data_IF_014045524359
#
_entry.id   IF_014045524359
#
_cell.length_a   1.000
_cell.length_b   1.000
_cell.length_c   1.000
_cell.angle_alpha   90.00
_cell.angle_beta   90.00
_cell.angle_gamma   90.00
#
_symmetry.space_group_name_H-M   'P 1'
#
loop_
_entity.id
_entity.type
_entity.pdbx_description
1 polymer ?
#
# COMPACT_ATOMS: atom_id res chain seq x y z
N UNK A 1 25.94 51.62 -6.90
CA UNK A 1 24.56 51.40 -6.74
C UNK A 1 23.96 50.00 -6.49
N UNK A 2 24.79 49.29 -5.74
CA UNK A 2 23.99 48.03 -4.63
C UNK A 2 24.22 48.08 -3.01
N UNK A 3 23.85 49.27 -2.47
CA UNK A 3 23.53 49.36 -1.17
C UNK A 3 23.21 49.89 -0.02
N UNK A 4 21.51 50.22 -1.54
CA UNK A 4 20.63 50.78 -0.55
C UNK A 4 19.12 49.81 -0.16
N UNK A 5 19.25 48.51 0.03
CA UNK A 5 18.11 47.82 -0.11
C UNK A 5 17.74 47.12 0.87
N UNK A 6 18.42 47.85 2.64
CA UNK A 6 18.17 47.15 3.48
C UNK A 6 17.75 47.43 4.33
N UNK A 7 17.10 48.86 4.79
CA UNK A 7 16.17 49.36 5.25
C UNK A 7 14.58 49.69 4.54
N UNK A 8 13.79 48.28 4.50
CA UNK A 8 12.30 48.38 4.89
C UNK A 8 12.20 46.81 5.55
N UNK A 9 12.29 46.87 6.51
CA UNK A 9 12.33 45.68 7.53
C UNK A 9 11.29 45.92 8.34
N UNK A 10 10.07 46.58 7.96
CA UNK A 10 9.06 47.30 9.06
C UNK A 10 7.84 47.28 8.31
N UNK A 11 7.15 46.13 8.86
CA UNK A 11 5.28 46.32 8.82
C UNK A 11 5.60 44.85 9.32
N UNK A 12 5.52 44.80 10.42
CA UNK A 12 5.78 43.48 11.62
C UNK A 12 3.98 43.80 11.77
N UNK A 13 3.16 44.12 11.48
CA UNK A 13 2.12 44.80 12.01
C UNK A 13 0.63 44.59 10.84
N UNK A 14 0.80 43.78 10.31
CA UNK A 14 -0.29 43.13 9.60
C UNK A 14 -0.93 41.54 10.11
N UNK A 15 0.17 40.71 10.52
CA UNK A 15 -0.10 39.48 10.89
C UNK A 15 -0.80 39.04 12.18
N UNK A 16 -1.66 40.04 12.36
CA UNK A 16 -2.47 39.82 13.66
C UNK A 16 -4.17 39.91 13.12
N UNK A 17 -4.53 39.98 12.14
CA UNK A 17 -5.74 40.61 11.88
C UNK A 17 -6.78 39.40 11.01
N UNK A 18 -5.96 38.53 10.32
CA UNK A 18 -6.67 37.09 10.12
C UNK A 18 -6.21 36.35 10.55
N UNK A 19 -6.22 35.25 10.88
CA UNK A 19 -5.54 33.95 11.62
C UNK A 19 -6.03 33.01 12.33
N UNK A 20 -5.57 31.82 12.09
CA UNK A 20 -5.76 30.95 12.71
C UNK A 20 -6.46 30.41 14.24
N UNK A 21 -5.94 31.40 15.07
CA UNK A 21 -6.03 31.48 16.47
C UNK A 21 -7.09 32.61 16.20
N UNK A 22 -7.29 33.67 15.60
CA UNK A 22 -8.49 34.34 15.92
C UNK A 22 -10.09 33.11 14.76
N UNK A 23 -9.66 33.11 14.40
CA UNK A 23 -11.22 31.86 13.88
C UNK A 23 -11.41 31.15 14.66
N UNK A 24 -10.52 30.67 16.01
CA UNK A 24 -10.39 29.77 17.12
C UNK A 24 -11.45 30.20 18.55
N UNK A 25 -11.23 31.50 18.60
CA UNK A 25 -11.38 32.45 19.49
C UNK A 25 -12.74 33.05 18.99
N UNK A 26 -13.06 33.14 18.16
CA UNK A 26 -14.61 33.56 17.73
C UNK A 26 -15.34 33.22 17.01
N UNK A 27 -14.96 31.84 16.66
CA UNK A 27 -15.80 30.59 15.97
C UNK A 27 -16.43 30.04 17.47
N UNK A 28 -15.70 30.32 18.77
CA UNK A 28 -16.12 29.78 19.98
C UNK A 28 -15.89 28.42 20.30
N UNK A 29 -16.64 27.82 21.21
CA UNK A 29 -16.05 25.96 21.34
C UNK A 29 -16.34 24.93 20.76
N UNK A 30 -17.52 25.32 19.91
CA UNK A 30 -17.83 24.53 18.43
C UNK A 30 -16.53 24.26 17.81
N UNK A 31 -16.00 25.62 17.46
CA UNK A 31 -15.15 25.65 16.10
C UNK A 31 -13.77 25.59 16.80
N UNK A 32 -13.24 25.13 17.68
CA UNK A 32 -11.97 24.27 18.69
C UNK A 32 -12.62 22.85 19.05
N UNK A 33 -13.38 22.54 18.85
CA UNK A 33 -13.50 21.18 19.06
C UNK A 33 -13.78 21.01 17.43
N UNK A 34 -14.70 21.14 16.48
CA UNK A 34 -14.13 20.67 15.04
C UNK A 34 -12.77 20.81 14.83
N UNK A 35 -12.32 22.34 14.70
CA UNK A 35 -10.35 21.99 15.04
C UNK A 35 -9.60 20.63 15.39
N UNK A 36 -10.05 20.49 16.99
CA UNK A 36 -9.71 19.27 17.36
C UNK A 36 -10.06 18.15 17.18
N UNK A 37 -11.01 17.80 16.49
CA UNK A 37 -11.28 16.56 16.08
C UNK A 37 -10.65 16.39 14.52
N UNK A 38 -10.36 17.54 13.68
CA UNK A 38 -9.61 17.14 12.10
C UNK A 38 -7.98 17.21 12.63
N UNK A 39 -7.57 18.03 13.27
CA UNK A 39 -6.30 17.73 14.13
C UNK A 39 -5.81 15.88 14.39
N UNK A 40 -7.05 15.58 15.07
CA UNK A 40 -7.03 14.24 15.76
C UNK A 40 -6.75 13.15 14.56
N UNK A 41 -8.12 13.69 13.82
CA UNK A 41 -8.40 12.46 12.70
C UNK A 41 -7.21 12.81 11.65
N UNK A 42 -6.51 13.61 11.41
CA UNK A 42 -5.02 13.74 10.84
C UNK A 42 -3.92 13.32 11.35
N UNK A 43 -3.64 13.43 12.69
CA UNK A 43 -2.82 12.71 13.35
C UNK A 43 -2.76 10.83 13.42
N UNK A 44 -4.08 10.32 13.44
CA UNK A 44 -4.30 9.13 13.41
C UNK A 44 -4.29 8.57 11.99
N UNK A 45 -4.49 9.62 10.64
CA UNK A 45 -4.57 9.09 9.71
C UNK A 45 -3.17 8.54 9.22
N UNK A 46 -2.08 9.21 9.80
CA UNK A 46 -1.00 8.97 9.32
C UNK A 46 -0.03 8.23 10.27
N UNK A 47 -0.46 7.74 11.38
CA UNK A 47 0.07 7.01 12.11
C UNK A 47 -0.37 5.71 11.41
N UNK A 48 -1.27 5.56 11.31
CA UNK A 48 -1.98 4.42 10.42
C UNK A 48 -1.60 4.11 9.04
N UNK A 49 -0.99 5.57 7.90
CA UNK A 49 0.04 5.70 6.84
C UNK A 49 0.81 4.35 7.04
N UNK A 50 2.04 5.29 8.19
CA UNK A 50 3.06 4.42 7.98
C UNK A 50 3.34 3.43 8.76
N UNK A 51 2.76 3.20 9.60
CA UNK A 51 2.13 1.69 10.74
C UNK A 51 2.25 0.97 9.12
N UNK A 52 1.24 1.01 8.58
CA UNK A 52 0.66 0.08 7.60
C UNK A 52 1.84 0.16 5.97
N UNK A 53 2.34 1.58 5.68
CA UNK A 53 3.38 1.07 4.67
C UNK A 53 4.53 0.34 5.23
N UNK A 54 5.07 0.21 6.63
CA UNK A 54 6.78 -0.68 7.49
C UNK A 54 6.05 -2.15 7.00
N UNK A 55 4.64 -2.49 7.54
CA UNK A 55 3.94 -3.96 7.51
C UNK A 55 3.96 -4.21 6.20
N UNK A 56 3.47 -3.37 5.43
CA UNK A 56 3.43 -4.08 3.71
C UNK A 56 4.36 -3.94 3.33
N UNK A 57 5.44 -3.23 3.43
CA UNK A 57 6.74 -3.43 2.98
C UNK A 57 7.62 -4.49 3.21
N UNK A 58 7.31 -4.55 4.58
CA UNK A 58 7.98 -5.87 4.99
C UNK A 58 7.84 -7.51 4.33
N UNK A 59 6.13 -7.32 4.41
CA UNK A 59 5.70 -8.49 3.57
C UNK A 59 6.32 -8.63 2.34
N UNK A 60 6.28 -7.64 1.05
CA UNK A 60 6.72 -7.62 0.16
C UNK A 60 8.65 -7.92 0.17
N UNK A 61 8.92 -7.78 0.93
CA UNK A 61 10.85 -8.00 0.93
C UNK A 61 10.60 -9.51 1.37
N UNK A 62 9.76 -10.17 2.14
CA UNK A 62 9.35 -11.36 2.58
C UNK A 62 9.15 -11.97 1.36
N UNK A 63 8.14 -11.71 0.64
CA UNK A 63 7.79 -12.44 -0.81
C UNK A 63 8.94 -12.15 -1.60
N UNK A 64 10.18 -11.57 -2.00
CA UNK A 64 11.20 -11.80 -2.39
C UNK A 64 12.48 -12.78 -1.98
N UNK A 65 12.45 -12.96 -0.98
CA UNK A 65 13.20 -13.85 -0.16
C UNK A 65 12.70 -15.20 -0.79
N UNK A 66 11.49 -15.49 -0.50
CA UNK A 66 10.96 -16.56 -0.63
C UNK A 66 11.01 -17.25 -2.17
N UNK A 67 10.98 -16.21 -3.24
CA UNK A 67 10.92 -15.83 -4.34
C UNK A 67 12.16 -16.67 -4.94
N UNK A 68 12.94 -15.57 -4.08
CA UNK A 68 14.75 -16.24 -4.15
C UNK A 68 15.19 -17.65 -3.91
N UNK A 69 14.83 -18.27 -2.62
CA UNK A 69 15.45 -19.44 -1.78
C UNK A 69 14.60 -20.37 -0.93
N UNK A 70 12.76 -20.07 -1.02
CA UNK A 70 12.17 -20.78 -0.57
C UNK A 70 11.92 -22.45 -0.88
N UNK A 71 12.34 -22.35 -2.82
CA UNK A 71 12.38 -23.92 -3.45
C UNK A 71 13.66 -24.70 -3.84
N UNK A 72 14.70 -24.44 -3.52
CA UNK A 72 15.37 -24.86 -3.33
C UNK A 72 16.26 -25.42 -2.39
N UNK A 73 15.19 -25.39 -1.00
CA UNK A 73 15.58 -26.56 0.38
C UNK A 73 14.81 -27.87 -0.07
N UNK A 74 14.87 -28.73 0.36
CA UNK A 74 14.48 -29.99 -0.05
C UNK A 74 13.45 -30.42 0.72
N UNK A 75 12.56 -29.45 1.52
CA UNK A 75 11.19 -29.88 2.28
C UNK A 75 10.55 -28.17 2.33
N UNK A 76 9.71 -28.61 2.34
CA UNK A 76 8.50 -27.35 3.08
C UNK A 76 8.83 -27.45 4.38
N UNK A 77 9.15 -28.27 5.37
CA UNK A 77 9.46 -27.89 6.95
C UNK A 77 10.49 -27.70 6.84
N UNK A 78 11.80 -27.17 6.18
CA UNK A 78 12.98 -26.75 5.98
C UNK A 78 13.06 -25.85 5.58
N UNK A 79 11.85 -25.34 4.25
CA UNK A 79 11.61 -23.99 3.80
C UNK A 79 10.86 -23.53 5.02
N UNK A 80 9.96 -23.43 5.63
CA UNK A 80 9.25 -22.52 6.48
C UNK A 80 10.31 -22.43 8.03
N UNK A 81 11.38 -23.15 8.13
CA UNK A 81 12.00 -22.92 9.53
C UNK A 81 13.03 -22.04 9.29
N UNK A 82 13.78 -21.57 7.59
CA UNK A 82 14.47 -20.11 6.88
C UNK A 82 13.51 -19.11 7.23
N UNK A 83 12.34 -18.72 7.15
CA UNK A 83 11.53 -18.06 7.18
C UNK A 83 11.28 -17.14 8.61
N UNK A 84 11.33 -16.10 8.60
CA UNK A 84 10.84 -14.93 9.76
C UNK A 84 9.69 -15.80 10.51
N UNK A 85 10.12 -15.96 11.91
CA UNK A 85 8.54 -16.31 12.86
C UNK A 85 7.72 -15.41 13.09
N UNK A 86 7.71 -14.24 12.12
CA UNK A 86 6.30 -13.68 11.89
C UNK A 86 5.76 -13.04 10.85
N UNK A 87 6.24 -13.93 9.96
CA UNK A 87 5.98 -13.93 8.23
C UNK A 87 4.86 -14.29 8.18
N UNK A 88 4.11 -13.87 7.12
CA UNK A 88 2.86 -13.86 6.09
C UNK A 88 2.95 -15.52 5.53
N UNK A 89 3.96 -15.34 5.02
CA UNK A 89 4.54 -16.84 4.06
C UNK A 89 4.72 -18.27 4.83
N UNK A 90 5.41 -17.43 6.10
CA UNK A 90 5.79 -18.99 7.44
C UNK A 90 4.47 -18.95 7.90
N UNK A 91 3.19 -18.06 8.17
CA UNK A 91 1.84 -18.82 8.45
C UNK A 91 1.73 -19.65 7.43
N UNK A 92 1.14 -19.06 6.15
CA UNK A 92 0.85 -20.04 5.28
C UNK A 92 1.10 -21.51 5.06
N UNK A 93 2.34 -21.02 5.04
CA UNK A 93 3.18 -23.33 5.06
C UNK A 93 2.83 -23.69 6.49
N UNK A 94 3.29 -23.04 7.19
CA UNK A 94 2.92 -23.81 8.33
C UNK A 94 1.32 -24.10 8.71
N UNK A 95 0.26 -23.42 8.53
CA UNK A 95 -0.77 -24.01 8.22
C UNK A 95 -1.46 -24.86 7.68
N UNK A 96 -0.33 -24.96 6.09
CA UNK A 96 -0.63 -26.07 5.26
C UNK A 96 0.21 -27.08 5.89
N UNK A 97 0.90 -27.71 6.00
CA UNK A 97 1.77 -28.39 6.90
C UNK A 97 0.64 -29.03 8.07
N UNK A 98 -0.23 -28.39 8.65
CA UNK A 98 -0.79 -29.29 9.78
C UNK A 98 -2.06 -29.53 9.02
N UNK A 99 -2.33 -29.10 8.04
CA UNK A 99 -3.12 -29.16 7.13
C UNK A 99 -3.18 -30.22 6.72
N UNK A 100 -1.78 -30.86 6.27
CA UNK A 100 -0.84 -32.27 5.46
C UNK A 100 -0.86 -33.36 6.56
N UNK A 101 -0.99 -32.98 7.93
CA UNK A 101 -0.76 -33.89 8.51
C UNK A 101 -2.47 -34.68 9.02
N UNK A 102 -3.21 -33.11 9.28
CA UNK A 102 -4.57 -34.02 9.49
C UNK A 102 -5.11 -34.44 8.07
N UNK A 103 -4.54 -34.14 7.00
CA UNK A 103 -5.10 -34.69 6.09
C UNK A 103 -4.59 -36.51 5.82
N UNK A 104 -3.88 -36.94 5.77
CA UNK A 104 -3.66 -38.36 6.72
C UNK A 104 -4.72 -38.99 7.55
N UNK A 105 -5.56 -38.07 8.57
CA UNK A 105 -6.68 -38.86 9.31
C UNK A 105 -8.16 -38.97 8.55
N UNK A 106 -7.76 -38.23 7.37
CA UNK A 106 -9.21 -38.24 6.49
C UNK A 106 -8.94 -39.97 5.34
N UNK A 107 -9.84 -40.38 5.53
CA UNK A 107 -10.24 -41.50 4.67
C UNK A 107 -10.83 -41.47 2.95
N UNK A 108 -11.32 -40.56 3.00
CA UNK A 108 -11.40 -40.42 1.30
C UNK A 108 -10.43 -38.99 0.97
N UNK A 109 -9.87 -39.17 0.24
CA UNK A 109 -8.88 -38.43 -0.86
C UNK A 109 -9.10 -37.31 -1.72
N UNK A 110 -10.30 -37.38 -1.87
CA UNK A 110 -11.46 -35.64 -2.34
C UNK A 110 -11.56 -34.77 -0.70
N UNK A 111 -12.33 -35.41 0.01
CA UNK A 111 -12.04 -34.55 1.05
C UNK A 111 -10.61 -33.98 1.56
N UNK A 112 -9.91 -34.88 1.75
CA UNK A 112 -8.31 -34.73 1.94
C UNK A 112 -7.85 -33.13 1.47
N UNK A 113 -8.38 -33.07 -0.25
CA UNK A 113 -7.54 -32.27 -0.74
C UNK A 113 -8.87 -31.33 -0.88
N UNK A 114 -9.73 -31.19 -0.78
CA UNK A 114 -10.25 -29.91 -0.19
C UNK A 114 -10.34 -28.93 0.91
N UNK A 115 -10.20 -30.34 2.62
CA UNK A 115 -9.58 -30.09 3.51
C UNK A 115 -8.31 -29.34 3.17
N UNK A 116 -7.22 -29.72 2.78
CA UNK A 116 -5.83 -28.71 2.33
C UNK A 116 -6.28 -27.79 1.77
N UNK A 117 -7.03 -27.64 0.52
CA UNK A 117 -7.14 -26.34 -0.19
C UNK A 117 -7.93 -25.32 0.71
N UNK A 118 -9.21 -25.52 2.04
CA UNK A 118 -9.73 -24.69 2.63
C UNK A 118 -8.86 -23.96 3.74
N UNK A 119 -7.75 -24.79 4.15
CA UNK A 119 -7.05 -24.51 5.20
C UNK A 119 -6.03 -23.23 4.72
N UNK A 120 -5.21 -23.38 3.55
CA UNK A 120 -4.91 -22.70 3.09
C UNK A 120 -5.39 -21.31 2.48
N UNK A 121 -7.20 -21.46 2.27
CA UNK A 121 -7.58 -20.50 2.11
C UNK A 121 -7.99 -19.21 3.03
N UNK A 122 -8.30 -20.12 4.40
CA UNK A 122 -8.81 -19.27 5.64
C UNK A 122 -7.71 -18.71 5.97
N UNK A 123 -6.16 -19.41 5.84
CA UNK A 123 -5.26 -18.42 6.07
C UNK A 123 -4.96 -17.33 5.24
N UNK A 124 -4.89 -17.25 4.04
CA UNK A 124 -4.83 -16.26 3.18
C UNK A 124 -5.75 -15.05 3.58
N UNK A 125 -6.80 -15.51 3.84
CA UNK A 125 -8.29 -14.84 4.58
C UNK A 125 -7.75 -13.89 5.70
N UNK A 126 -6.94 -14.94 6.82
CA UNK A 126 -6.83 -14.47 7.99
C UNK A 126 -5.66 -13.54 7.73
N UNK A 127 -4.55 -13.74 6.51
CA UNK A 127 -3.38 -12.42 6.74
C UNK A 127 -4.43 -11.31 6.19
N UNK A 128 -4.95 -11.86 4.70
CA UNK A 128 -5.95 -10.68 4.14
C UNK A 128 -6.69 -9.45 4.87
N UNK A 129 -7.34 -9.75 6.20
CA UNK A 129 -8.04 -9.18 7.16
C UNK A 129 -6.88 -8.58 7.81
N UNK A 130 -5.58 -8.62 8.14
CA UNK A 130 -4.68 -7.88 9.40
C UNK A 130 -4.31 -6.83 8.33
N UNK A 131 -4.09 -7.30 7.03
CA UNK A 131 -3.51 -6.01 6.14
C UNK A 131 -4.97 -4.99 5.66
N UNK A 132 -6.00 -5.79 5.68
CA UNK A 132 -6.86 -4.45 5.86
C UNK A 132 -7.55 -3.65 7.00
N UNK A 133 -6.86 -3.79 8.18
CA UNK A 133 -6.86 -3.22 9.22
C UNK A 133 -6.81 -1.86 9.24
N UNK A 134 -7.54 -0.94 9.77
CA UNK A 134 -6.99 0.52 9.72
C UNK A 134 -7.30 1.02 8.44
N UNK A 135 -7.55 0.68 7.18
CA UNK A 135 -8.07 1.03 5.85
C UNK A 135 -9.08 1.80 5.81
N UNK A 136 -10.44 0.89 6.95
CA UNK A 136 -11.66 1.39 7.14
C UNK A 136 -12.10 3.20 7.90
N UNK A 137 -10.65 3.31 8.37
CA UNK A 137 -10.52 4.69 9.08
C UNK A 137 -10.15 5.58 7.94
N UNK A 138 -8.95 5.35 7.59
CA UNK A 138 -8.55 6.42 6.23
C UNK A 138 -9.67 6.41 5.01
N UNK A 139 -10.35 5.73 4.76
CA UNK A 139 -11.40 5.62 4.22
C UNK A 139 -12.40 7.03 4.54
N UNK A 140 -13.27 6.81 5.96
CA UNK A 140 -13.79 7.43 6.45
C UNK A 140 -13.60 8.81 6.97
N UNK A 141 -11.88 9.03 7.08
CA UNK A 141 -11.82 10.19 7.30
C UNK A 141 -11.36 11.13 6.16
N UNK A 142 -11.18 10.57 4.98
CA UNK A 142 -10.97 10.91 3.83
C UNK A 142 -12.56 11.48 2.94
N UNK A 143 -13.69 10.75 3.32
CA UNK A 143 -15.07 11.20 3.20
C UNK A 143 -15.35 12.20 4.22
N UNK A 144 -15.56 11.93 5.64
CA UNK A 144 -16.13 13.04 6.32
C UNK A 144 -15.12 14.15 6.73
N UNK A 145 -13.79 14.21 6.81
CA UNK A 145 -13.18 15.47 7.17
C UNK A 145 -13.88 16.56 6.37
N UNK A 146 -14.14 16.89 4.78
CA UNK A 146 -14.00 17.92 4.11
C UNK A 146 -15.80 18.48 4.92
N UNK A 147 -16.55 17.25 5.04
CA UNK A 147 -17.82 17.93 5.46
C UNK A 147 -18.06 18.41 7.09
N UNK A 148 -16.62 17.61 7.78
CA UNK A 148 -16.47 18.06 9.27
C UNK A 148 -15.72 20.24 9.17
N UNK A 149 -14.83 19.61 8.08
CA UNK A 149 -14.64 21.59 7.95
C UNK A 149 -15.38 22.32 7.76
N UNK A 150 -16.46 21.96 6.68
CA UNK A 150 -17.80 22.73 6.18
C UNK A 150 -18.70 22.93 7.45
N UNK A 151 -18.35 21.99 8.19
CA UNK A 151 -19.32 21.93 9.41
C UNK A 151 -18.93 24.05 10.25
N UNK A 152 -17.78 23.44 10.38
CA UNK A 152 -16.53 24.48 11.25
C UNK A 152 -16.99 25.87 10.20
N UNK A 153 -17.05 26.27 8.62
CA UNK A 153 -17.62 27.19 8.15
C UNK A 153 -18.72 27.49 8.61
N UNK A 154 -20.03 26.87 7.98
CA UNK A 154 -21.38 27.37 9.13
C UNK A 154 -21.73 28.21 9.87
N UNK A 155 -20.98 26.98 10.72
CA UNK A 155 -20.97 28.01 12.17
C UNK A 155 -20.18 29.15 12.51
N UNK A 156 -19.22 29.43 12.13
CA UNK A 156 -18.24 30.84 12.05
C UNK A 156 -19.50 31.54 11.57
N UNK A 157 -19.63 31.34 10.16
CA UNK A 157 -20.32 32.40 9.87
C UNK A 157 -21.60 32.89 10.61
N UNK A 158 -22.57 31.65 10.54
CA UNK A 158 -23.22 32.35 12.03
C UNK A 158 -23.64 32.56 12.95
N UNK A 159 -22.08 32.64 13.86
CA UNK A 159 -21.82 33.30 14.63
C UNK A 159 -21.49 34.72 14.56
N UNK A 160 -20.48 35.06 13.42
CA UNK A 160 -20.71 36.03 12.86
C UNK A 160 -21.53 37.39 12.51
N UNK A 161 -22.77 36.75 11.88
CA UNK A 161 -23.79 37.50 11.35
C UNK A 161 -24.81 37.21 12.83
N UNK A 162 -24.90 36.66 13.89
CA UNK A 162 -25.47 37.27 14.88
C UNK A 162 -24.67 38.22 15.42
N UNK A 163 -23.49 38.48 15.96
CA UNK A 163 -22.89 39.31 16.40
C UNK A 163 -22.80 40.68 15.63
N UNK A 164 -22.82 40.95 14.38
CA UNK A 164 -23.27 41.94 13.48
C UNK A 164 -25.06 42.31 13.78
N UNK A 165 -25.67 41.13 13.51
CA UNK A 165 -27.17 41.93 13.99
C UNK A 165 -27.32 42.17 15.03
N UNK A 166 -26.79 41.61 16.23
CA UNK A 166 -26.95 42.84 17.25
C UNK A 166 -26.08 43.96 17.91
N UNK A 167 -25.03 44.11 16.95
CA UNK A 167 -24.26 45.32 16.97
C UNK A 167 -24.69 46.38 15.82
N UNK A 168 -26.10 46.04 15.05
CA UNK A 168 -26.88 47.18 14.57
C UNK A 168 -26.55 47.91 13.47
N UNK A 169 -24.98 47.60 12.96
CA UNK A 169 -23.96 48.10 12.07
C UNK A 169 -23.21 47.01 11.01
N UNK A 170 -24.39 47.25 9.82
CA UNK A 170 -24.06 45.99 8.79
C UNK A 170 -22.72 46.34 7.54
N UNK A 171 -21.86 47.06 8.30
CA UNK A 171 -20.45 47.08 7.82
C UNK A 171 -19.94 46.24 7.12
N UNK A 172 -19.37 46.66 5.96
CA UNK A 172 -18.40 45.20 4.98
C UNK A 172 -17.37 44.32 5.90
N UNK A 173 -16.87 45.65 6.73
CA UNK A 173 -14.96 45.64 7.32
C UNK A 173 -15.58 44.84 8.47
N UNK A 174 -17.07 44.61 9.21
CA UNK A 174 -17.22 43.33 10.39
C UNK A 174 -17.67 41.79 9.84
N UNK A 175 -17.58 42.12 8.41
CA UNK A 175 -18.83 41.07 7.96
C UNK A 175 -17.21 39.97 7.21
N UNK A 176 -16.59 41.05 6.43
CA UNK A 176 -15.13 40.32 5.78
C UNK A 176 -14.07 39.47 6.46
N UNK A 177 -14.01 39.81 7.96
CA UNK A 177 -12.95 39.20 8.88
C UNK A 177 -13.39 37.79 9.45
N UNK A 178 -14.45 37.41 9.47
CA UNK A 178 -15.40 36.67 10.39
C UNK A 178 -15.76 35.74 9.41
N UNK A 179 -15.88 35.86 8.06
CA UNK A 179 -16.52 34.99 6.68
C UNK A 179 -14.97 34.79 6.41
N UNK A 180 -13.41 35.36 6.08
CA UNK A 180 -12.80 34.69 5.60
C UNK A 180 -12.15 33.82 6.52
N UNK A 181 -12.20 33.85 7.96
CA UNK A 181 -11.68 33.29 9.19
C UNK A 181 -12.35 31.90 9.31
N UNK A 182 -14.31 31.77 9.06
CA UNK A 182 -14.58 30.55 8.78
C UNK A 182 -14.03 29.25 7.49
N UNK A 183 -13.75 29.97 6.34
CA UNK A 183 -13.17 29.77 5.26
C UNK A 183 -12.17 28.64 5.91
N UNK A 184 -11.21 29.18 6.70
CA UNK A 184 -9.59 28.58 6.96
C UNK A 184 -10.28 26.50 7.18
N UNK A 185 -11.35 26.67 8.18
CA UNK A 185 -12.00 25.74 8.64
C UNK A 185 -12.11 24.74 7.72
N UNK A 186 -12.61 24.89 6.51
CA UNK A 186 -12.73 24.41 5.08
C UNK A 186 -11.80 23.31 4.58
N UNK A 187 -10.64 24.77 3.89
CA UNK A 187 -9.21 24.21 4.12
C UNK A 187 -8.83 23.57 4.69
N UNK A 188 -8.82 23.73 6.09
CA UNK A 188 -8.25 22.15 6.88
C UNK A 188 -8.94 21.03 6.65
N UNK A 189 -9.80 20.79 6.61
CA UNK A 189 -10.81 19.91 6.51
C UNK A 189 -9.88 19.17 5.15
N UNK A 190 -10.15 19.70 4.04
CA UNK A 190 -9.57 18.98 2.89
C UNK A 190 -7.93 18.89 3.17
N UNK A 191 -7.02 20.24 3.58
CA UNK A 191 -5.86 19.05 3.99
C UNK A 191 -5.56 18.06 4.76
N UNK A 192 -6.73 17.64 5.39
CA UNK A 192 -6.93 16.45 6.43
C UNK A 192 -7.43 15.61 5.71
N UNK A 193 -8.30 15.81 4.83
CA UNK A 193 -9.01 14.43 3.81
C UNK A 193 -8.04 14.07 2.66
N UNK A 194 -7.52 15.07 1.79
CA UNK A 194 -7.10 14.80 0.52
C UNK A 194 -5.80 13.84 1.01
N UNK A 195 -4.61 14.04 1.75
CA UNK A 195 -3.46 13.12 2.63
C UNK A 195 -4.56 11.48 2.62
N UNK A 196 -5.31 11.42 3.52
CA UNK A 196 -5.96 10.43 4.04
C UNK A 196 -6.65 9.28 2.46
N UNK A 197 -7.24 10.21 1.38
CA UNK A 197 -7.90 9.37 0.78
C UNK A 197 -6.68 8.56 -0.31
N UNK A 198 -5.89 9.79 -0.83
CA UNK A 198 -4.37 9.18 -1.04
C UNK A 198 -3.72 8.01 -0.62
N UNK A 199 -3.71 7.79 0.72
CA UNK A 199 -2.65 6.92 1.35
C UNK A 199 -4.19 5.93 1.81
N UNK A 200 -5.06 5.95 1.61
CA UNK A 200 -6.28 4.49 1.10
C UNK A 200 -5.90 3.91 -0.08
N UNK A 201 -6.28 4.50 -0.84
CA UNK A 201 -6.46 4.25 -2.43
C UNK A 201 -4.61 3.72 -2.31
N UNK A 202 -3.48 4.04 -2.12
CA UNK A 202 -2.03 3.14 -2.82
C UNK A 202 -2.04 1.97 -1.27
N UNK A 203 -2.13 2.11 -0.17
CA UNK A 203 -2.33 0.82 0.66
C UNK A 203 -3.33 0.08 -0.25
N UNK A 204 -4.44 0.28 -0.42
CA UNK A 204 -5.31 -0.70 -0.62
C UNK A 204 -4.92 -1.30 -2.19
N UNK A 205 -3.83 -0.48 -2.92
CA UNK A 205 -3.62 -0.95 -4.28
C UNK A 205 -2.54 -1.90 -3.67
N UNK A 206 -1.47 -1.53 -2.62
CA UNK A 206 -0.59 -2.66 -2.40
C UNK A 206 -0.92 -3.63 -1.79
N UNK A 207 -1.84 -3.52 -1.16
CA UNK A 207 -2.70 -5.08 -0.18
C UNK A 207 -3.23 -5.70 -1.64
N UNK A 208 -3.91 -5.26 -2.62
CA UNK A 208 -4.27 -6.01 -3.80
C UNK A 208 -2.97 -7.06 -4.40
N UNK A 209 -1.83 -6.46 -4.10
CA UNK A 209 -0.76 -6.87 -5.12
C UNK A 209 -0.21 -8.24 -3.93
N UNK A 210 -0.22 -7.62 -2.93
CA UNK A 210 0.35 -8.74 -2.01
C UNK A 210 -1.02 -10.04 -1.74
N UNK A 211 -1.83 -9.57 -1.79
CA UNK A 211 -2.82 -10.91 -2.00
C UNK A 211 -2.63 -11.90 -3.15
N UNK A 212 -2.42 -10.96 -4.08
CA UNK A 212 -2.13 -12.02 -5.35
C UNK A 212 -0.82 -12.71 -5.73
N UNK A 213 -0.18 -11.98 -4.81
CA UNK A 213 1.74 -12.80 -4.74
C UNK A 213 1.36 -14.41 -3.34
N UNK A 214 0.33 -13.57 -2.12
CA UNK A 214 0.12 -15.12 -1.57
C UNK A 214 -0.87 -15.80 -1.84
N UNK A 215 -1.98 -15.57 -2.48
CA UNK A 215 -2.78 -16.57 -3.74
C UNK A 215 -1.83 -17.03 -4.47
N UNK A 216 -0.56 -17.05 -5.17
CA UNK A 216 -0.42 -17.52 -6.19
C UNK A 216 0.87 -18.78 -5.20
N UNK A 217 1.68 -17.94 -4.20
CA UNK A 217 2.39 -18.60 -3.38
C UNK A 217 1.34 -19.99 -2.55
N UNK A 218 0.36 -19.59 -2.19
CA UNK A 218 -0.74 -20.69 -1.67
C UNK A 218 -0.98 -21.56 -2.42
N UNK A 219 -1.28 -21.54 -3.84
CA UNK A 219 -1.60 -22.08 -4.97
C UNK A 219 -0.20 -23.34 -4.99
N UNK A 220 0.95 -22.56 -5.16
CA UNK A 220 2.27 -23.26 -5.36
C UNK A 220 2.84 -24.37 -3.81
N UNK A 221 2.09 -23.94 -2.80
CA UNK A 221 2.12 -24.90 -1.71
C UNK A 221 1.43 -25.91 -1.55
N UNK A 222 -0.03 -25.46 -2.51
CA UNK A 222 -0.71 -26.84 -2.25
C UNK A 222 -0.51 -27.31 -3.57
N UNK A 223 0.13 -27.39 -4.65
CA UNK A 223 0.86 -27.92 -5.53
C UNK A 223 1.69 -29.45 -4.84
N UNK A 224 3.14 -28.78 -4.83
CA UNK A 224 3.75 -29.35 -3.58
C UNK A 224 3.10 -30.45 -2.70
N UNK A 225 2.28 -29.58 -1.85
CA UNK A 225 1.88 -30.68 -0.55
C UNK A 225 0.78 -31.91 -1.25
N UNK A 226 -0.27 -31.15 -2.20
CA UNK A 226 -1.30 -32.75 -3.18
C UNK A 226 0.16 -33.44 -3.90
N UNK A 227 1.20 -33.10 -4.26
CA UNK A 227 2.14 -33.92 -4.99
C UNK A 227 2.96 -34.73 -4.49
N UNK A 228 2.75 -34.60 -2.95
CA UNK A 228 3.61 -35.33 -1.73
C UNK A 228 5.42 -34.69 -2.39
N UNK A 229 5.67 -33.62 -2.56
CA UNK A 229 6.53 -32.81 -3.21
C UNK A 229 7.08 -33.14 -4.48
N UNK A 230 6.86 -33.94 -5.67
CA UNK A 230 6.61 -34.26 -6.72
C UNK A 230 6.80 -33.36 -7.48
N UNK A 231 5.85 -32.05 -7.50
CA UNK A 231 5.30 -30.83 -8.26
C UNK A 231 6.62 -29.67 -7.36
N UNK A 232 7.16 -29.24 -7.73
CA UNK A 232 7.96 -28.20 -7.07
C UNK A 232 7.75 -26.65 -8.43
N UNK A 233 6.99 -25.38 -8.39
CA UNK A 233 6.95 -24.65 -8.86
C UNK A 233 7.96 -24.54 -9.50
N UNK A 234 8.00 -24.12 -10.92
CA UNK A 234 9.29 -23.72 -11.81
C UNK A 234 9.55 -21.86 -11.58
N UNK A 235 10.40 -21.49 -10.58
CA UNK A 235 10.56 -20.14 -10.33
C UNK A 235 10.55 -19.53 -11.54
N UNK A 236 9.97 -18.22 -12.11
CA UNK A 236 9.75 -17.73 -13.21
C UNK A 236 11.06 -16.77 -12.95
N UNK A 237 12.00 -17.24 -12.40
CA UNK A 237 13.86 -16.24 -12.51
C UNK A 237 14.58 -17.58 -13.19
N UNK A 238 14.07 -18.76 -13.43
CA UNK A 238 14.72 -19.66 -14.31
C UNK A 238 14.34 -19.24 -15.33
N UNK A 239 13.08 -18.87 -15.73
CA UNK A 239 12.34 -19.31 -17.31
C UNK A 239 13.19 -17.78 -18.04
N UNK A 240 13.20 -16.90 -17.38
CA UNK A 240 14.31 -15.79 -17.90
C UNK A 240 15.35 -15.42 -18.54
N UNK A 241 16.05 -16.76 -18.13
CA UNK A 241 17.20 -16.55 -19.25
C UNK A 241 17.58 -16.88 -20.50
N UNK A 242 17.89 -16.18 -20.94
CA UNK A 242 18.10 -16.31 -22.60
C UNK A 242 18.73 -17.39 -22.70
N UNK A 243 18.34 -18.60 -23.43
CA UNK A 243 19.37 -19.51 -23.69
C UNK A 243 20.44 -18.73 -24.64
N UNK A 244 21.64 -18.83 -24.80
CA UNK A 244 22.70 -18.37 -25.53
C UNK A 244 22.88 -18.85 -27.24
N UNK A 245 22.25 -18.26 -27.85
CA UNK A 245 22.42 -18.56 -29.20
C UNK A 245 23.32 -19.59 -29.48
N UNK A 246 22.87 -20.84 -30.28
CA UNK A 246 23.87 -21.38 -30.62
C UNK A 246 24.84 -20.74 -31.84
N UNK A 247 26.08 -20.89 -31.40
CA UNK A 247 27.03 -20.15 -32.66
C UNK A 247 27.00 -21.34 -34.19
N UNK A 248 26.63 -20.64 -34.98
CA UNK A 248 26.19 -21.66 -36.46
C UNK A 248 27.58 -21.76 -36.70
N UNK A 249 27.68 -23.06 -37.16
CA UNK A 249 29.06 -23.39 -37.66
C UNK A 249 29.23 -22.87 -39.01
N UNK A 250 30.70 -22.07 -39.53
CA UNK A 250 31.14 -22.06 -40.43
C UNK A 250 31.38 -22.55 -41.59
N UNK A 251 31.14 -22.32 -42.41
CA UNK A 251 31.21 -24.04 -43.96
C UNK A 251 32.78 -23.60 -44.03
N UNK A 252 33.55 -25.24 -44.08
CA UNK A 252 34.72 -24.94 -44.70
C UNK A 252 35.03 -25.02 -46.07
N UNK A 253 35.83 -23.96 -46.29
CA UNK A 253 36.39 -24.08 -47.79
C UNK A 253 36.89 -24.97 -48.08
N UNK A 254 36.76 -26.37 -48.53
CA UNK A 254 36.85 -27.33 -49.57
C UNK A 254 38.04 -26.41 -50.78
N UNK A 255 39.38 -26.70 -50.67
CA UNK A 255 39.67 -26.44 -51.44
C UNK A 255 40.14 -27.73 -52.72
N UNK A 256 39.48 -27.81 -53.93
CA UNK A 256 39.93 -28.61 -54.97
C UNK A 256 41.12 -28.88 -55.50
N UNK A 257 41.89 -29.94 -55.26
CA UNK A 257 42.96 -30.43 -55.46
C UNK A 257 42.30 -31.83 -56.79
N UNK A 258 43.01 -31.05 -57.89
CA UNK A 258 42.98 -31.69 -59.30
C UNK A 258 43.96 -32.89 -59.40
N UNK A 259 44.00 -34.09 -59.77
CA UNK A 259 44.79 -35.21 -60.45
C UNK A 259 43.80 -36.75 -59.86
N UNK A 260 43.86 -37.76 -61.08
CA UNK A 260 44.24 -37.74 -62.40
C UNK A 260 44.07 -39.24 -62.40
N UNK A 261 43.59 -39.51 -64.22
CA UNK A 261 43.46 -41.02 -63.92
C UNK A 261 42.46 -41.17 -65.00
N UNK A 262 42.60 -41.84 -66.15
CA UNK A 262 41.44 -42.11 -67.28
C UNK A 262 42.35 -43.75 -66.82
N UNK A 263 40.72 -44.35 -66.71
CA UNK A 263 40.55 -45.84 -67.89
C UNK A 263 39.47 -46.15 -68.30
N UNK A 264 39.74 -46.79 -69.65
CA UNK A 264 38.64 -46.99 -70.89
C UNK A 264 37.68 -48.30 -70.55
N UNK A 265 36.33 -48.07 -71.47
CA UNK A 265 36.30 -49.55 -72.14
C UNK A 265 35.07 -50.14 -71.03
N UNK A 266 33.58 -50.79 -71.54
CA UNK A 266 33.04 -50.85 -72.80
C UNK A 266 31.83 -50.40 -72.88
#
# INVERSE_FOLDING_TARGET
>A
MITTILAAGGTAAAESQFGLQQALKEGGIISQSVFTILVLMSVVSFYILFSKLFEQQKILNQAKRVRQGFWSSNSLREGSAKLDKNSAYKQLVDDGLAAQDQHKQLTDPVEAHDWLHGSLARSEAAINSKLGGGLAFLATVGATAPFIGLFGTVVGIYRALIKIGASGDPSIDKVAGPVGEALIMTALGLVVAVPAVLAYNWLQRRNKSISEDLSAFSNDVLGYLASNGAVKPVSAAAAARPTPAATRPTPGTTTAGTTGGVEKRA
#
